data_IF_301038237445
#
_entry.id   IF_301038237445
#
_cell.length_a   1.000
_cell.length_b   1.000
_cell.length_c   1.000
_cell.angle_alpha   90.00
_cell.angle_beta   90.00
_cell.angle_gamma   90.00
#
_symmetry.space_group_name_H-M   'P 1'
#
loop_
_entity.id
_entity.type
_entity.pdbx_description
1 polymer ?
#
# COMPACT_ATOMS: atom_id res chain seq x y z
N UNK A 1 -4.66 -3.05 -26.95
CA UNK A 1 -5.66 -2.84 -25.84
C UNK A 1 -4.65 -2.99 -24.95
N UNK A 2 -4.22 -1.54 -24.01
CA UNK A 2 -4.01 -0.93 -22.93
C UNK A 2 -3.77 -1.95 -21.76
N UNK A 3 -2.96 -3.06 -21.19
CA UNK A 3 -3.55 -3.77 -20.21
C UNK A 3 -3.20 -2.88 -18.61
N UNK A 4 -4.41 -2.80 -18.52
CA UNK A 4 -4.89 -1.86 -17.34
C UNK A 4 -4.47 -2.95 -15.92
N UNK A 5 -3.80 -2.47 -15.05
CA UNK A 5 -3.47 -3.04 -13.70
C UNK A 5 -5.04 -2.71 -12.98
N UNK A 6 -5.27 -4.37 -12.61
CA UNK A 6 -6.59 -4.49 -11.97
C UNK A 6 -6.63 -3.90 -10.37
N UNK A 7 -5.31 -3.65 -10.10
CA UNK A 7 -5.14 -2.70 -8.51
C UNK A 7 -4.29 -2.13 -8.82
N UNK A 8 -4.71 -0.91 -8.88
CA UNK A 8 -3.56 0.63 -9.24
C UNK A 8 -3.42 1.92 -7.79
N UNK A 9 -1.85 1.52 -7.10
CA UNK A 9 -2.00 2.44 -6.49
C UNK A 9 -0.78 3.55 -6.63
N UNK A 10 -1.26 4.73 -6.74
CA UNK A 10 0.02 5.71 -6.85
C UNK A 10 -0.42 6.89 -5.48
N UNK A 11 1.05 6.61 -5.03
CA UNK A 11 1.26 7.78 -3.90
C UNK A 11 0.81 7.49 -2.78
N UNK A 12 0.45 6.26 -2.67
CA UNK A 12 -0.73 6.16 -1.32
C UNK A 12 0.12 6.06 0.02
N UNK A 13 -0.22 7.24 0.80
CA UNK A 13 -0.14 7.30 1.95
C UNK A 13 -1.22 7.15 3.44
N UNK A 14 -0.79 7.16 4.36
CA UNK A 14 -1.66 6.84 5.31
C UNK A 14 -1.11 6.80 6.76
N UNK A 15 -1.79 7.98 7.18
CA UNK A 15 -1.25 8.11 8.81
C UNK A 15 -2.65 7.77 9.67
N UNK A 16 -2.25 7.68 10.45
CA UNK A 16 -2.99 7.73 11.92
C UNK A 16 -2.82 8.53 13.05
N UNK A 17 -3.78 9.39 13.64
CA UNK A 17 -3.39 10.20 14.44
C UNK A 17 -4.05 9.70 16.38
N UNK A 18 -3.09 9.79 17.10
CA UNK A 18 -4.05 9.37 18.16
C UNK A 18 -4.26 11.21 19.17
N UNK A 19 -4.52 11.39 20.33
CA UNK A 19 -3.87 12.66 21.27
C UNK A 19 -2.84 12.28 21.12
N UNK A 20 -1.73 11.89 21.40
CA UNK A 20 -0.87 12.16 21.65
C UNK A 20 0.93 11.67 20.59
N UNK A 21 -0.05 11.05 19.53
CA UNK A 21 0.99 10.63 18.53
C UNK A 21 0.51 10.81 17.31
N UNK A 22 1.60 10.63 15.75
CA UNK A 22 1.15 11.00 14.42
C UNK A 22 1.91 9.44 14.31
N UNK A 23 1.24 8.59 13.15
CA UNK A 23 1.90 7.02 12.68
C UNK A 23 1.60 7.46 11.18
N UNK A 24 2.89 7.36 10.59
CA UNK A 24 2.82 7.37 9.47
C UNK A 24 2.82 5.99 8.68
N UNK A 25 2.18 5.12 8.82
CA UNK A 25 1.24 3.58 8.61
C UNK A 25 2.01 3.19 7.40
N UNK A 26 1.61 4.26 6.21
CA UNK A 26 2.55 4.01 4.80
C UNK A 26 2.54 5.60 3.64
N UNK A 27 3.90 5.60 3.44
CA UNK A 27 4.78 6.60 2.90
C UNK A 27 4.78 6.60 1.41
N UNK A 28 3.97 7.31 0.44
CA UNK A 28 4.11 7.17 -1.00
C UNK A 28 4.27 5.84 -1.69
N UNK A 29 3.48 4.99 -1.40
CA UNK A 29 3.36 3.59 -1.82
C UNK A 29 3.04 3.48 -2.98
N UNK A 30 3.46 3.05 -4.07
CA UNK A 30 3.19 2.64 -5.71
C UNK A 30 3.02 1.68 -6.18
N UNK A 31 2.20 0.42 -6.06
CA UNK A 31 1.94 -0.68 -6.65
C UNK A 31 0.87 -1.18 -7.57
N UNK A 32 0.82 -1.71 -8.50
CA UNK A 32 0.12 -2.42 -9.62
C UNK A 32 0.09 -4.01 -9.36
N UNK A 33 -0.88 -4.54 -9.77
CA UNK A 33 -1.48 -5.70 -9.59
C UNK A 33 -1.84 -6.19 -10.84
N UNK A 34 -1.78 -6.69 -11.62
CA UNK A 34 -2.25 -7.19 -12.49
C UNK A 34 -3.39 -8.58 -12.87
N UNK A 35 -4.65 -8.74 -13.52
CA UNK A 35 -5.64 -9.46 -13.50
C UNK A 35 -4.54 -10.88 -13.39
N UNK A 36 -5.27 -11.82 -12.35
CA UNK A 36 -4.72 -12.79 -12.30
C UNK A 36 -3.67 -13.32 -11.79
N UNK A 37 -2.97 -12.01 -11.32
CA UNK A 37 -1.23 -12.17 -10.60
C UNK A 37 -1.18 -12.92 -8.80
N UNK A 38 -0.75 -13.61 -8.66
CA UNK A 38 -0.60 -14.17 -7.05
C UNK A 38 0.37 -13.63 -6.44
N UNK A 39 0.15 -12.54 -5.16
CA UNK A 39 0.61 -11.82 -4.45
C UNK A 39 0.69 -12.33 -3.31
N UNK A 40 2.08 -11.64 -2.47
CA UNK A 40 1.78 -11.72 -0.92
C UNK A 40 2.98 -10.86 -0.55
N UNK A 41 2.22 -10.13 0.81
CA UNK A 41 3.19 -9.07 1.41
C UNK A 41 3.65 -10.00 2.25
N UNK A 42 4.72 -9.26 2.83
CA UNK A 42 5.29 -10.04 3.81
C UNK A 42 6.20 -9.04 4.65
N UNK A 43 6.63 -8.76 6.10
CA UNK A 43 7.09 -7.78 7.01
C UNK A 43 6.61 -7.80 8.28
N UNK A 44 7.75 -7.28 9.44
CA UNK A 44 7.34 -7.38 10.66
C UNK A 44 6.34 -6.62 11.06
N UNK A 45 5.46 -7.21 12.00
CA UNK A 45 4.54 -6.64 13.27
C UNK A 45 4.90 -4.83 12.70
N UNK A 46 3.41 -4.50 12.58
CA UNK A 46 3.11 -3.10 12.46
C UNK A 46 3.79 -1.83 11.07
N UNK A 47 4.55 -2.64 10.00
CA UNK A 47 5.27 -2.44 9.05
C UNK A 47 4.37 -1.81 7.89
N UNK A 48 3.14 -1.92 8.05
CA UNK A 48 2.38 -1.41 7.28
C UNK A 48 2.12 -2.13 5.89
N UNK A 49 1.73 -3.67 5.99
CA UNK A 49 1.35 -4.81 4.67
C UNK A 49 -0.19 -4.38 4.70
#
# INVERSE_FOLDING_TARGET
MADHPLIHLEGLSKVFYTEEVETHALSNINLSIQTGEFVSIAGPSGCGK
#
